data_IF_087467695821
#
_entry.id   IF_087467695821
#
_cell.length_a   1.000
_cell.length_b   1.000
_cell.length_c   1.000
_cell.angle_alpha   90.00
_cell.angle_beta   90.00
_cell.angle_gamma   90.00
#
_symmetry.space_group_name_H-M   'P 1'
#
loop_
_entity.id
_entity.type
_entity.pdbx_description
1 polymer ?
#
# COMPACT_ATOMS: atom_id res chain seq x y z
N UNK A 1 31.86 -1.47 -25.93
CA UNK A 1 31.29 -1.14 -27.09
C UNK A 1 30.97 -2.04 -27.74
N UNK A 2 29.77 -2.02 -27.73
CA UNK A 2 28.85 -3.27 -28.73
C UNK A 2 27.82 -3.93 -28.32
N UNK A 3 27.53 -3.75 -27.58
CA UNK A 3 25.70 -4.87 -27.16
C UNK A 3 24.74 -3.82 -26.82
N UNK A 4 24.07 -2.77 -27.62
CA UNK A 4 23.20 -2.05 -27.67
C UNK A 4 22.55 -2.18 -29.16
N UNK A 5 22.23 -2.79 -29.83
CA UNK A 5 21.26 -2.94 -31.05
C UNK A 5 20.82 -4.04 -31.37
N UNK A 6 19.74 -4.27 -31.54
CA UNK A 6 18.24 -4.92 -32.13
C UNK A 6 17.34 -5.58 -31.24
N UNK A 7 16.63 -4.50 -31.36
CA UNK A 7 15.04 -4.85 -31.29
C UNK A 7 13.90 -4.10 -30.70
N UNK A 8 13.98 -3.05 -32.26
CA UNK A 8 13.04 -2.12 -32.35
C UNK A 8 11.62 -3.60 -32.75
N UNK A 9 11.17 -4.02 -31.84
CA UNK A 9 9.44 -4.60 -32.78
C UNK A 9 8.44 -4.41 -31.32
N UNK A 10 8.14 -3.28 -32.06
CA UNK A 10 6.85 -2.45 -31.95
C UNK A 10 5.99 -3.99 -31.19
N UNK A 11 5.92 -4.30 -30.31
CA UNK A 11 4.98 -5.59 -30.33
C UNK A 11 3.46 -4.79 -29.93
N UNK A 12 2.92 -4.50 -30.80
CA UNK A 12 1.43 -4.70 -31.20
C UNK A 12 0.86 -5.35 -30.69
N UNK A 13 0.27 -5.54 -28.70
CA UNK A 13 -0.83 -6.61 -28.36
C UNK A 13 -1.44 -6.74 -28.95
N UNK A 14 -1.96 -7.56 -30.14
CA UNK A 14 -2.94 -7.78 -30.87
C UNK A 14 -4.56 -7.79 -29.57
N UNK A 15 -5.40 -7.07 -30.26
CA UNK A 15 -6.50 -6.76 -29.56
C UNK A 15 -7.47 -8.26 -29.11
N UNK A 16 -6.62 -9.52 -29.90
CA UNK A 16 -7.40 -10.80 -28.90
C UNK A 16 -6.65 -11.64 -27.79
N UNK A 17 -5.99 -10.80 -27.14
CA UNK A 17 -5.72 -11.52 -25.71
C UNK A 17 -6.45 -10.76 -24.85
N UNK A 18 -7.13 -10.09 -25.07
CA UNK A 18 -7.91 -9.17 -24.04
C UNK A 18 -8.14 -10.32 -22.40
N UNK A 19 -7.26 -10.31 -21.78
CA UNK A 19 -7.12 -10.78 -20.41
C UNK A 19 -8.36 -10.19 -20.01
N UNK A 20 -8.95 -11.08 -19.40
CA UNK A 20 -10.20 -10.61 -18.77
C UNK A 20 -10.15 -9.98 -17.12
N UNK A 21 -9.18 -8.91 -17.12
CA UNK A 21 -8.72 -8.37 -16.15
C UNK A 21 -9.80 -7.97 -15.01
N UNK A 22 -10.30 -7.67 -14.19
CA UNK A 22 -11.25 -7.41 -13.04
C UNK A 22 -10.76 -5.71 -12.18
N UNK A 23 -11.08 -5.16 -12.07
CA UNK A 23 -10.82 -4.28 -10.81
C UNK A 23 -11.09 -5.16 -9.47
N UNK A 24 -10.10 -4.82 -8.47
CA UNK A 24 -9.76 -5.68 -7.41
C UNK A 24 -10.55 -5.04 -6.16
N UNK A 25 -11.65 -3.97 -6.42
CA UNK A 25 -12.49 -3.09 -5.26
C UNK A 25 -13.73 -3.40 -6.22
N UNK A 26 -13.95 -2.98 -7.06
CA UNK A 26 -15.53 -2.91 -7.50
C UNK A 26 -15.76 -4.24 -8.65
N UNK A 27 -15.06 -4.74 -9.05
CA UNK A 27 -15.32 -6.52 -9.89
C UNK A 27 -15.79 -6.10 -11.40
N UNK A 28 -15.43 -4.91 -12.01
CA UNK A 28 -15.83 -4.09 -13.43
C UNK A 28 -14.45 -4.28 -13.81
N UNK A 29 -15.00 -4.65 -15.19
CA UNK A 29 -13.75 -4.61 -16.15
C UNK A 29 -13.13 -3.83 -16.54
N UNK A 30 -11.92 -4.36 -16.10
CA UNK A 30 -10.28 -3.02 -16.82
C UNK A 30 -9.94 -3.28 -18.64
N UNK A 31 -10.40 -1.92 -18.76
CA UNK A 31 -10.43 -1.83 -19.62
C UNK A 31 -9.39 -0.34 -20.37
N UNK A 32 -8.82 0.20 -19.65
CA UNK A 32 -8.45 1.53 -20.07
C UNK A 32 -7.28 1.36 -19.15
N UNK A 33 -5.69 1.22 -20.43
CA UNK A 33 -4.63 1.88 -19.60
C UNK A 33 -4.35 2.90 -18.99
N UNK A 34 -4.08 2.71 -18.13
CA UNK A 34 -3.07 4.27 -17.37
C UNK A 34 -1.83 4.62 -17.56
N UNK A 35 -1.07 3.34 -17.72
CA UNK A 35 0.29 4.20 -18.41
C UNK A 35 0.98 2.39 -18.30
N UNK A 36 1.51 2.00 -19.23
CA UNK A 36 2.48 1.05 -20.19
C UNK A 36 3.75 1.55 -20.08
N UNK A 37 4.50 0.65 -18.79
CA UNK A 37 5.72 0.63 -19.05
C UNK A 37 6.77 -0.58 -19.94
N UNK A 38 5.81 -0.97 -20.52
CA UNK A 38 6.60 -2.64 -20.98
C UNK A 38 6.74 -3.93 -20.03
N UNK A 39 7.73 -4.31 -20.48
CA UNK A 39 8.36 -5.51 -19.96
C UNK A 39 9.68 -5.34 -18.95
N UNK A 40 9.51 -5.44 -17.79
CA UNK A 40 10.57 -5.55 -17.07
C UNK A 40 11.01 -6.35 -15.73
N UNK A 41 12.07 -6.71 -15.62
CA UNK A 41 12.16 -7.65 -14.09
C UNK A 41 11.19 -7.29 -12.79
N UNK A 42 10.80 -7.88 -11.78
CA UNK A 42 10.30 -7.50 -10.57
C UNK A 42 11.50 -6.94 -9.80
N UNK A 43 11.26 -5.79 -9.36
CA UNK A 43 11.91 -5.21 -8.44
C UNK A 43 12.37 -6.34 -7.43
N UNK A 44 13.47 -5.46 -6.43
CA UNK A 44 13.94 -6.48 -5.10
C UNK A 44 14.24 -8.01 -5.66
N UNK A 45 14.33 -8.53 -6.95
CA UNK A 45 14.54 -9.82 -7.11
C UNK A 45 16.08 -9.60 -7.76
N UNK A 46 17.27 -9.44 -6.51
CA UNK A 46 18.53 -9.13 -7.03
C UNK A 46 18.91 -10.57 -7.24
N UNK A 47 19.72 -10.75 -8.76
CA UNK A 47 20.07 -11.59 -9.16
C UNK A 47 21.70 -11.72 -8.95
N UNK A 48 22.01 -13.25 -8.67
CA UNK A 48 23.65 -13.33 -8.65
C UNK A 48 24.27 -13.72 -10.25
N UNK A 49 25.67 -13.17 -10.56
CA UNK A 49 26.03 -12.70 -11.69
C UNK A 49 25.91 -14.35 -13.07
N UNK A 50 25.78 -15.63 -11.99
CA UNK A 50 25.62 -16.78 -12.77
C UNK A 50 24.11 -17.11 -12.80
N UNK A 51 22.98 -16.32 -12.61
CA UNK A 51 21.94 -16.15 -12.50
C UNK A 51 21.37 -14.87 -13.34
N UNK A 52 22.09 -14.37 -14.22
CA UNK A 52 21.83 -13.54 -14.98
C UNK A 52 20.93 -14.13 -16.58
N UNK A 53 21.13 -14.90 -17.20
CA UNK A 53 20.80 -15.46 -18.34
C UNK A 53 19.09 -16.25 -17.31
N UNK A 54 18.94 -16.57 -16.40
CA UNK A 54 17.33 -16.65 -15.74
C UNK A 54 16.49 -15.51 -15.13
N UNK A 55 16.81 -14.37 -16.17
CA UNK A 55 16.53 -12.96 -15.48
C UNK A 55 14.83 -13.34 -15.79
N UNK A 56 13.92 -13.16 -14.98
CA UNK A 56 12.27 -12.92 -15.77
C UNK A 56 11.77 -11.98 -15.84
N UNK A 57 11.80 -11.77 -16.73
CA UNK A 57 10.74 -10.34 -17.18
C UNK A 57 9.67 -10.14 -17.91
N UNK A 58 8.24 -9.51 -16.75
CA UNK A 58 7.05 -9.19 -16.64
C UNK A 58 6.56 -8.27 -17.01
N UNK A 59 5.21 -8.17 -17.92
CA UNK A 59 4.50 -7.09 -18.34
C UNK A 59 4.21 -6.05 -17.10
N UNK A 60 4.41 -4.96 -17.14
CA UNK A 60 4.13 -3.54 -16.15
C UNK A 60 3.15 -2.51 -16.85
N UNK A 61 2.26 -3.19 -16.70
CA UNK A 61 0.82 -2.14 -17.30
C UNK A 61 -0.24 -1.99 -16.57
N UNK A 62 0.02 -0.20 -16.33
CA UNK A 62 -1.01 -0.40 -15.02
C UNK A 62 -2.49 0.39 -15.76
N UNK A 63 -3.59 0.40 -15.51
CA UNK A 63 -5.13 0.16 -15.41
C UNK A 63 -5.50 1.24 -14.27
N UNK A 64 -6.02 1.72 -15.09
CA UNK A 64 -7.39 2.54 -14.01
C UNK A 64 -9.11 2.02 -14.33
N UNK A 65 -9.83 2.17 -13.49
CA UNK A 65 -11.10 1.40 -13.28
C UNK A 65 -12.08 2.60 -13.84
N UNK A 66 -13.01 2.56 -14.96
CA UNK A 66 -13.66 3.71 -15.35
C UNK A 66 -14.94 3.68 -14.59
N UNK A 67 -15.56 2.59 -13.02
CA UNK A 67 -16.49 3.02 -12.63
C UNK A 67 -15.92 3.62 -11.54
N UNK A 68 -14.97 3.15 -10.75
CA UNK A 68 -14.52 3.37 -9.03
C UNK A 68 -13.12 4.51 -8.95
N UNK A 69 -12.41 4.86 -10.57
CA UNK A 69 -11.56 5.41 -10.60
C UNK A 69 -9.80 4.84 -9.76
N UNK A 70 -10.24 3.16 -9.21
CA UNK A 70 -8.62 2.71 -8.61
C UNK A 70 -7.88 2.73 -9.80
N UNK A 71 -6.88 2.99 -9.78
CA UNK A 71 -5.32 2.52 -10.44
C UNK A 71 -4.86 1.59 -9.97
N UNK A 72 -4.48 0.78 -10.72
CA UNK A 72 -3.96 -0.71 -10.52
C UNK A 72 -3.45 -1.35 -11.24
N UNK A 73 -2.54 -2.31 -11.01
CA UNK A 73 -1.99 -3.52 -11.95
C UNK A 73 -2.45 -4.40 -11.67
N UNK A 74 -3.02 -5.68 -12.54
CA UNK A 74 -3.27 -6.92 -12.32
C UNK A 74 -2.22 -7.81 -11.82
N UNK A 75 -2.51 -8.96 -11.19
CA UNK A 75 -1.45 -9.77 -10.37
C UNK A 75 -0.38 -10.59 -11.00
N UNK A 76 0.16 -10.17 -11.25
CA UNK A 76 0.69 -11.33 -12.41
C UNK A 76 1.94 -12.40 -11.60
N UNK A 77 2.57 -11.84 -10.55
CA UNK A 77 2.83 -12.75 -9.29
C UNK A 77 2.11 -12.64 -8.35
N UNK A 78 2.04 -14.10 -7.67
CA UNK A 78 1.14 -14.11 -6.23
C UNK A 78 1.98 -13.10 -5.57
N UNK A 79 1.17 -12.84 -3.91
CA UNK A 79 1.79 -12.25 -2.98
C UNK A 79 2.82 -13.14 -2.18
N UNK A 80 2.79 -14.51 -2.29
CA UNK A 80 3.54 -15.81 -1.87
C UNK A 80 5.04 -15.62 -2.20
N UNK A 81 4.75 -15.43 -4.00
CA UNK A 81 6.14 -15.32 -4.47
C UNK A 81 7.13 -13.86 -4.20
N UNK A 82 6.21 -12.78 -4.00
CA UNK A 82 6.73 -11.59 -3.67
C UNK A 82 7.49 -11.30 -2.32
N UNK A 83 6.65 -11.81 -1.42
CA UNK A 83 6.80 -11.59 -0.11
C UNK A 83 6.81 -12.57 1.13
N UNK A 84 6.82 -13.61 0.53
CA UNK A 84 7.58 -14.80 1.27
C UNK A 84 8.88 -14.70 1.95
N UNK A 85 9.54 -14.59 1.25
CA UNK A 85 10.75 -13.71 1.34
C UNK A 85 11.73 -12.90 0.97
N UNK A 86 11.57 -11.68 2.07
CA UNK A 86 11.82 -10.77 1.76
C UNK A 86 12.82 -9.22 2.04
N UNK A 87 13.46 -8.93 1.15
CA UNK A 87 15.06 -8.74 1.04
C UNK A 87 15.15 -7.29 1.52
N UNK A 88 14.19 -6.55 1.95
CA UNK A 88 14.31 -5.27 2.95
C UNK A 88 13.90 -4.99 4.12
N UNK A 89 14.61 -4.79 4.80
CA UNK A 89 14.39 -4.86 6.24
C UNK A 89 14.28 -3.01 6.31
N UNK A 90 12.90 -2.59 7.20
CA UNK A 90 12.97 -1.41 7.76
C UNK A 90 13.94 -0.95 9.01
N UNK A 91 14.41 -1.34 9.31
CA UNK A 91 15.53 -0.93 10.94
C UNK A 91 16.45 -0.12 9.88
N UNK A 92 16.93 -0.57 8.39
CA UNK A 92 18.03 -0.11 7.73
C UNK A 92 18.28 1.36 7.84
N UNK A 93 16.93 2.21 7.56
CA UNK A 93 16.87 3.34 7.53
C UNK A 93 16.27 4.03 9.00
N UNK A 94 17.98 4.69 8.60
CA UNK A 94 18.07 6.11 9.91
C UNK A 94 16.61 7.01 9.81
N UNK A 95 16.60 7.70 8.58
CA UNK A 95 15.30 8.61 8.35
C UNK A 95 13.79 7.67 8.50
N UNK A 96 13.86 6.47 8.14
CA UNK A 96 12.55 5.50 8.61
C UNK A 96 12.60 5.63 9.76
N UNK A 97 13.41 5.04 10.86
CA UNK A 97 13.36 5.08 11.91
C UNK A 97 13.10 5.99 12.96
N UNK A 98 13.68 7.21 12.84
CA UNK A 98 12.85 8.95 13.44
C UNK A 98 11.29 8.41 12.89
N UNK A 99 10.89 9.07 11.74
CA UNK A 99 9.88 8.91 11.71
C UNK A 99 8.95 7.73 12.07
N UNK A 100 8.49 6.80 12.34
CA UNK A 100 8.40 5.83 13.15
C UNK A 100 8.28 6.30 14.61
N UNK A 101 9.31 7.08 15.32
CA UNK A 101 9.32 7.27 16.10
C UNK A 101 8.61 8.34 17.01
N UNK A 102 9.17 9.28 16.07
CA UNK A 102 8.09 10.42 15.74
C UNK A 102 6.37 10.19 16.06
N UNK A 103 6.18 9.12 15.20
CA UNK A 103 4.31 8.32 15.04
C UNK A 103 4.56 8.25 16.05
N UNK A 104 4.85 6.97 16.94
CA UNK A 104 4.65 6.79 18.24
C UNK A 104 4.29 7.77 19.27
N UNK A 105 5.08 8.41 19.36
CA UNK A 105 5.03 9.88 20.00
C UNK A 105 3.33 10.09 19.97
N UNK A 106 3.46 10.43 18.45
CA UNK A 106 2.07 11.16 18.31
C UNK A 106 0.75 10.52 18.50
N UNK A 107 0.76 9.13 18.29
CA UNK A 107 -0.02 8.34 18.60
C UNK A 107 -0.37 8.14 20.31
N UNK A 108 0.62 7.96 21.19
CA UNK A 108 0.33 7.60 22.23
C UNK A 108 -0.15 9.26 23.04
N UNK A 109 0.25 10.30 22.68
CA UNK A 109 -0.27 11.67 23.17
C UNK A 109 -1.79 12.01 22.81
N UNK A 110 -2.05 11.75 21.13
CA UNK A 110 -3.09 10.97 20.71
C UNK A 110 -4.42 10.80 20.88
N UNK A 111 -3.99 9.42 21.29
CA UNK A 111 -4.78 9.00 21.77
C UNK A 111 -4.85 8.11 23.56
N UNK A 112 -3.88 8.96 23.59
CA UNK A 112 -3.60 8.32 25.56
C UNK A 112 -3.29 6.83 24.92
N UNK A 113 -2.63 6.55 24.83
CA UNK A 113 -2.01 5.03 24.47
C UNK A 113 -1.08 4.52 25.56
N UNK A 114 -1.40 3.79 26.39
CA UNK A 114 -0.52 3.08 27.96
C UNK A 114 -0.88 1.41 28.18
N UNK A 115 -0.26 1.35 28.73
CA UNK A 115 -0.28 -0.11 29.46
C UNK A 115 -1.46 -1.53 29.17
N UNK A 116 -2.60 -0.81 29.11
CA UNK A 116 -3.83 -1.68 29.24
C UNK A 116 -3.77 -1.24 27.05
N UNK A 117 -3.47 -0.14 26.11
CA UNK A 117 -3.83 -1.00 25.16
C UNK A 117 -3.18 -1.41 24.22
N UNK A 118 -3.79 -2.04 23.17
CA UNK A 118 -3.26 -3.17 22.46
C UNK A 118 -3.08 -2.40 21.05
N UNK A 119 -1.73 -2.88 20.64
CA UNK A 119 -1.40 -2.09 19.36
C UNK A 119 -0.65 -3.32 18.23
N UNK A 120 -1.39 -3.47 17.22
CA UNK A 120 -0.74 -4.49 16.17
C UNK A 120 -0.55 -3.99 14.77
N UNK A 121 0.68 -4.35 14.20
CA UNK A 121 0.81 -4.06 13.15
C UNK A 121 0.82 -4.90 12.01
N UNK A 122 0.33 -4.33 10.80
CA UNK A 122 0.34 -5.40 9.80
C UNK A 122 1.58 -4.84 8.58
N UNK A 123 1.93 -6.03 8.13
CA UNK A 123 3.34 -6.29 7.95
C UNK A 123 4.58 -5.49 8.37
N UNK A 124 4.53 -5.63 9.41
CA UNK A 124 5.24 -4.79 10.89
C UNK A 124 6.65 -5.15 10.42
N UNK A 125 7.15 -6.03 9.37
CA UNK A 125 8.38 -6.11 8.69
C UNK A 125 9.63 -6.51 10.15
N UNK A 126 10.34 -6.35 10.07
CA UNK A 126 11.63 -6.43 11.32
C UNK A 126 11.43 -5.99 12.56
N UNK A 127 10.21 -5.46 13.09
CA UNK A 127 9.71 -4.46 14.14
C UNK A 127 9.81 -3.39 14.56
N UNK A 128 10.56 -3.08 13.36
CA UNK A 128 10.89 -1.72 13.35
C UNK A 128 10.33 0.11 14.13
N UNK A 129 8.82 -0.36 13.77
CA UNK A 129 7.92 0.66 14.35
C UNK A 129 7.26 0.05 15.59
N UNK A 130 7.27 -1.25 15.91
CA UNK A 130 6.28 -1.63 16.92
C UNK A 130 7.51 -1.71 18.30
N UNK A 131 8.71 -1.91 18.33
CA UNK A 131 10.01 -1.62 19.45
C UNK A 131 9.41 0.03 19.99
N UNK A 132 9.28 0.49 19.81
CA UNK A 132 8.92 2.48 20.26
C UNK A 132 7.82 2.29 21.41
N UNK A 133 6.94 1.41 20.80
CA UNK A 133 5.81 1.00 21.75
C UNK A 133 5.84 -0.44 23.00
N UNK A 134 6.50 -1.17 22.39
CA UNK A 134 6.84 -1.95 23.32
C UNK A 134 8.28 -1.32 24.57
N UNK A 135 9.32 -0.75 24.07
CA UNK A 135 9.89 0.10 25.00
C UNK A 135 9.30 0.69 26.06
N UNK A 136 8.16 1.31 25.96
CA UNK A 136 6.89 1.97 26.73
C UNK A 136 6.02 1.13 27.54
N UNK A 137 6.29 -0.54 27.58
CA UNK A 137 5.64 -1.24 28.13
C UNK A 137 3.97 -1.21 27.77
N UNK A 138 4.03 -0.58 26.11
CA UNK A 138 2.90 -1.08 25.87
C UNK A 138 2.79 -1.99 24.63
N UNK A 139 1.60 -3.15 25.01
CA UNK A 139 1.87 -4.49 24.10
C UNK A 139 1.37 -4.41 22.67
N UNK A 140 1.93 -5.02 22.37
CA UNK A 140 1.91 -4.96 20.61
C UNK A 140 2.17 -6.10 20.05
N UNK A 141 1.08 -6.26 18.68
CA UNK A 141 1.97 -8.04 17.81
C UNK A 141 2.03 -7.11 16.75
N UNK A 142 2.97 -8.32 16.36
CA UNK A 142 3.59 -7.46 14.48
C UNK A 142 2.41 -8.90 14.04
N UNK A 143 2.04 -8.61 12.39
CA UNK A 143 1.47 -9.61 11.14
C UNK A 143 2.57 -9.56 10.25
N UNK A 144 3.18 -10.70 9.97
CA UNK A 144 4.25 -10.20 8.80
C UNK A 144 4.57 -11.55 7.99
N UNK A 145 4.00 -11.51 7.20
CA UNK A 145 4.49 -13.08 6.09
C UNK A 145 5.76 -13.46 5.74
N UNK A 146 6.76 -12.46 5.64
CA UNK A 146 8.06 -12.69 4.85
C UNK A 146 9.00 -13.40 6.65
N UNK A 147 9.27 -14.96 5.94
CA UNK A 147 9.64 -15.82 7.65
C UNK A 147 11.00 -15.08 7.70
N UNK A 148 11.67 -14.98 6.68
CA UNK A 148 13.18 -14.30 7.54
C UNK A 148 13.34 -12.80 8.17
N UNK A 149 11.88 -12.04 7.99
CA UNK A 149 11.77 -10.35 8.33
C UNK A 149 11.66 -10.83 9.78
N UNK A 150 10.36 -11.10 9.70
CA UNK A 150 9.57 -11.82 11.23
C UNK A 150 10.60 -12.34 12.37
N UNK A 151 11.02 -13.30 11.53
CA UNK A 151 12.41 -13.96 12.66
C UNK A 151 13.36 -12.77 13.16
N UNK A 152 13.84 -11.53 12.86
CA UNK A 152 14.52 -10.68 13.25
C UNK A 152 13.52 -9.76 14.23
N UNK A 153 12.14 -9.45 14.20
CA UNK A 153 11.56 -9.15 15.00
C UNK A 153 11.33 -9.98 16.22
N UNK A 154 11.13 -11.26 16.17
CA UNK A 154 11.38 -12.23 17.27
C UNK A 154 12.43 -11.89 17.67
N UNK A 155 13.37 -12.00 17.77
CA UNK A 155 14.99 -12.31 17.63
C UNK A 155 14.24 -10.65 18.90
N UNK A 156 14.13 -9.71 18.18
CA UNK A 156 14.03 -8.57 19.06
C UNK A 156 13.70 -8.34 20.27
N UNK A 157 12.50 -9.22 20.24
CA UNK A 157 11.56 -9.38 21.33
C UNK A 157 10.23 -8.76 21.00
N UNK A 158 9.93 -8.71 19.92
CA UNK A 158 8.72 -8.07 18.62
C UNK A 158 7.92 -9.45 18.71
N UNK A 159 6.39 -9.59 19.12
CA UNK A 159 5.75 -10.81 19.08
C UNK A 159 5.37 -10.34 17.98
N UNK A 160 5.42 -11.45 16.87
CA UNK A 160 5.11 -11.35 15.89
C UNK A 160 4.28 -12.94 15.21
N UNK A 161 3.35 -12.85 14.42
CA UNK A 161 2.61 -13.68 13.81
C UNK A 161 2.86 -13.85 12.46
N UNK A 162 3.32 -14.49 11.63
CA UNK A 162 4.34 -15.33 10.17
C UNK A 162 3.36 -15.47 9.46
N UNK A 163 2.18 -14.53 9.15
CA UNK A 163 0.63 -15.04 8.29
C UNK A 163 0.64 -13.78 7.25
N UNK A 164 0.05 -13.96 6.23
CA UNK A 164 -0.33 -13.15 5.51
C UNK A 164 -1.76 -12.69 6.49
N UNK A 165 -1.88 -11.05 6.36
CA UNK A 165 -3.37 -10.83 6.84
C UNK A 165 -4.54 -10.85 6.33
N UNK A 166 -5.38 -10.97 6.50
CA UNK A 166 -6.56 -11.49 6.06
C UNK A 166 -7.93 -11.51 7.15
N UNK A 167 -9.08 -11.72 6.17
CA UNK A 167 -10.35 -11.91 7.17
C UNK A 167 -10.01 -13.27 7.59
N UNK A 168 -9.75 -14.53 7.54
CA UNK A 168 -9.35 -15.48 8.28
C UNK A 168 -8.25 -15.27 9.37
N UNK A 169 -7.48 -14.59 9.01
CA UNK A 169 -6.03 -14.62 10.56
C UNK A 169 -6.68 -13.65 11.47
N UNK A 170 -7.40 -12.56 10.79
CA UNK A 170 -8.24 -11.32 11.64
C UNK A 170 -9.16 -11.95 12.95
N UNK A 171 -10.07 -13.27 12.12
CA UNK A 171 -10.84 -14.16 13.27
C UNK A 171 -10.61 -14.89 14.07
N UNK A 172 -8.94 -15.38 13.52
CA UNK A 172 -8.64 -16.03 14.36
C UNK A 172 -7.94 -15.19 15.88
N UNK A 173 -7.31 -14.15 15.02
CA UNK A 173 -7.14 -13.20 16.44
C UNK A 173 -7.84 -12.67 17.49
N UNK A 174 -9.12 -12.19 17.33
CA UNK A 174 -10.35 -12.11 17.36
C UNK A 174 -10.72 -13.24 18.64
N UNK A 175 -10.84 -14.31 18.12
CA UNK A 175 -11.17 -15.66 18.92
C UNK A 175 -10.39 -15.94 20.28
N UNK A 176 -8.97 -15.23 19.57
CA UNK A 176 -7.84 -15.48 20.75
C UNK A 176 -7.73 -13.99 21.62
N UNK A 177 -8.81 -13.41 21.47
CA UNK A 177 -8.88 -11.97 21.90
C UNK A 177 -7.61 -10.90 22.10
N UNK A 178 -7.23 -10.71 20.55
CA UNK A 178 -6.00 -9.98 20.49
C UNK A 178 -6.82 -9.02 19.69
N UNK A 179 -8.14 -8.64 19.69
CA UNK A 179 -8.55 -7.52 18.87
C UNK A 179 -7.57 -5.87 19.80
N UNK A 180 -7.75 -5.12 18.30
CA UNK A 180 -6.28 -4.06 18.43
C UNK A 180 -7.41 -2.85 19.02
N UNK A 181 -6.93 -1.93 20.02
CA UNK A 181 -6.98 -0.79 20.53
C UNK A 181 -6.90 0.18 19.42
N UNK A 182 -5.19 0.29 18.43
CA UNK A 182 -5.06 1.01 17.39
C UNK A 182 -3.94 -0.67 16.53
N UNK A 183 -4.61 -0.75 15.58
CA UNK A 183 -4.57 -1.29 13.78
C UNK A 183 -3.74 -0.38 12.95
N UNK A 184 -2.59 -0.63 12.74
CA UNK A 184 -1.81 0.27 11.84
C UNK A 184 -0.88 -0.62 10.58
N UNK A 185 -0.65 -0.05 9.46
CA UNK A 185 0.20 -0.67 8.16
C UNK A 185 0.19 0.81 7.39
N UNK A 186 2.17 1.08 7.59
CA UNK A 186 2.55 1.93 6.79
C UNK A 186 3.07 1.00 5.69
N UNK A 187 3.09 1.53 4.33
CA UNK A 187 3.02 1.07 3.10
C UNK A 187 2.66 -0.17 3.18
N UNK A 188 1.60 -0.78 3.10
CA UNK A 188 1.09 -1.85 2.63
C UNK A 188 0.16 -2.29 2.14
N UNK A 189 -0.88 -0.93 1.89
CA UNK A 189 -2.12 -1.46 1.47
C UNK A 189 -1.91 -1.10 -0.04
N UNK A 190 -0.56 -0.30 -0.93
CA UNK A 190 -0.33 -0.68 -1.93
C UNK A 190 -0.05 -2.24 -2.13
N UNK A 191 0.56 -2.83 -1.51
CA UNK A 191 0.99 -4.49 -2.00
C UNK A 191 0.01 -5.40 -1.71
N UNK A 192 -1.53 -5.09 -1.35
CA UNK A 192 -2.90 -5.71 -1.02
C UNK A 192 -3.64 -6.46 -2.53
N UNK A 193 -3.45 -7.18 -2.81
CA UNK A 193 -4.02 -7.63 -4.36
C UNK A 193 -5.54 -7.88 -4.00
N UNK A 194 -6.18 -8.14 -2.68
CA UNK A 194 -7.82 -8.39 -2.70
C UNK A 194 -7.94 -7.26 -1.29
N UNK A 195 -7.93 -5.75 -1.37
CA UNK A 195 -8.09 -4.69 -0.94
C UNK A 195 -9.93 -5.03 -0.03
N UNK A 196 -10.41 -5.38 -0.44
CA UNK A 196 -11.31 -5.54 0.05
C UNK A 196 -11.61 -6.85 1.15
N UNK A 197 -11.12 -7.91 1.25
CA UNK A 197 -10.88 -9.01 2.29
C UNK A 197 -9.62 -8.14 2.85
N UNK A 198 -8.88 -7.37 2.74
CA UNK A 198 -7.78 -6.98 3.62
C UNK A 198 -9.12 -6.08 4.43
N UNK A 199 -9.40 -4.80 4.23
CA UNK A 199 -10.12 -3.48 5.09
C UNK A 199 -11.19 -4.55 5.99
N UNK A 200 -11.90 -5.57 5.02
CA UNK A 200 -12.95 -6.42 6.28
C UNK A 200 -12.12 -6.98 7.03
N UNK A 201 -10.94 -7.60 7.04
CA UNK A 201 -9.90 -8.30 8.07
C UNK A 201 -9.83 -7.30 9.09
N UNK A 202 -9.22 -6.00 8.58
CA UNK A 202 -9.13 -4.85 9.74
C UNK A 202 -10.52 -4.36 10.40
N UNK A 203 -11.60 -4.62 9.90
CA UNK A 203 -13.00 -4.28 10.34
C UNK A 203 -13.17 -5.42 11.73
N UNK A 204 -12.78 -6.32 11.13
CA UNK A 204 -12.92 -7.57 12.00
C UNK A 204 -11.61 -7.69 13.58
N UNK A 205 -10.74 -7.12 13.47
CA UNK A 205 -9.87 -7.39 14.17
C UNK A 205 -9.46 -6.34 14.98
N UNK A 206 -10.18 -4.77 14.80
CA UNK A 206 -10.49 -3.84 15.65
C UNK A 206 -11.85 -3.48 16.53
N UNK A 207 -10.72 -2.95 17.60
CA UNK A 207 -12.19 -3.06 18.73
C UNK A 207 -13.29 -1.99 18.73
N UNK A 208 -14.27 -1.79 19.04
CA UNK A 208 -15.55 -1.16 18.90
C UNK A 208 -15.19 -0.13 19.02
N UNK A 209 -14.06 0.66 19.60
CA UNK A 209 -13.53 1.86 20.00
C UNK A 209 -12.04 2.16 19.81
N UNK A 210 -11.26 1.19 18.69
CA UNK A 210 -10.21 1.32 18.24
C UNK A 210 -10.10 2.38 17.17
N UNK A 211 -8.76 2.39 16.48
CA UNK A 211 -8.46 3.35 15.50
C UNK A 211 -7.53 2.37 14.57
N UNK A 212 -7.83 2.39 13.19
CA UNK A 212 -6.73 2.22 12.02
C UNK A 212 -6.13 3.14 11.76
N UNK A 213 -4.84 3.21 11.62
CA UNK A 213 -3.68 3.95 10.90
C UNK A 213 -3.32 3.60 9.12
N UNK A 214 -3.37 3.83 8.29
CA UNK A 214 -2.78 3.29 7.40
C UNK A 214 -1.70 4.89 6.30
N UNK A 215 -0.99 4.53 5.97
CA UNK A 215 0.17 5.09 5.40
C UNK A 215 0.52 4.39 3.90
N UNK A 216 0.17 5.04 2.63
CA UNK A 216 0.42 4.96 1.24
C UNK A 216 0.66 6.29 0.67
N UNK A 217 1.62 5.94 -0.71
CA UNK A 217 1.70 7.01 -1.02
C UNK A 217 0.39 7.57 -1.85
N UNK A 218 0.09 9.06 -2.52
CA UNK A 218 -0.75 9.70 -2.44
C UNK A 218 -0.52 9.59 -4.71
N UNK A 219 -1.62 8.82 -4.95
CA UNK A 219 -2.17 8.98 -6.42
C UNK A 219 -1.79 10.43 -7.23
N UNK A 220 -2.16 11.92 -6.39
CA UNK A 220 -2.06 13.00 -6.90
C UNK A 220 -0.63 13.73 -7.12
N UNK A 221 0.35 13.05 -5.82
CA UNK A 221 1.66 13.45 -6.18
C UNK A 221 2.24 12.96 -7.23
N UNK A 222 1.68 11.27 -7.14
CA UNK A 222 2.50 10.45 -8.35
C UNK A 222 2.24 11.04 -9.58
N UNK A 223 0.69 11.66 -9.99
CA UNK A 223 0.42 12.38 -11.16
C UNK A 223 1.45 14.11 -11.54
N UNK A 224 1.33 14.37 -10.43
CA UNK A 224 1.77 15.98 -10.27
C UNK A 224 3.16 16.00 -10.32
N UNK A 225 4.11 14.87 -9.87
CA UNK A 225 5.32 15.14 -9.65
C UNK A 225 6.12 13.90 -11.33
N UNK A 226 5.09 13.38 -11.61
CA UNK A 226 6.00 12.12 -12.47
C UNK A 226 6.03 11.14 -12.08
N UNK A 227 6.01 10.46 -10.59
CA UNK A 227 6.61 9.64 -10.01
C UNK A 227 6.18 8.57 -10.83
N UNK A 228 7.06 8.52 -11.99
CA UNK A 228 6.03 7.11 -12.58
C UNK A 228 7.19 5.18 -11.98
N UNK A 229 8.70 6.07 -11.43
CA UNK A 229 9.36 5.30 -10.77
C UNK A 229 9.18 4.30 -9.58
N UNK A 230 7.76 4.98 -9.12
CA UNK A 230 7.08 4.50 -7.77
C UNK A 230 6.45 3.03 -8.50
N UNK A 231 6.12 3.09 -10.12
CA UNK A 231 5.43 2.05 -9.81
C UNK A 231 6.05 0.57 -10.64
N UNK A 232 5.95 -0.43 -9.54
CA UNK A 232 6.22 -1.32 -9.57
C UNK A 232 5.71 -2.95 -9.95
N UNK A 233 5.71 -3.86 -9.65
CA UNK A 233 4.53 -4.85 -9.77
C UNK A 233 4.57 -5.46 -8.23
N UNK A 234 5.10 -4.92 -6.87
CA UNK A 234 4.58 -5.06 -5.69
C UNK A 234 3.99 -4.55 -5.33
N UNK A 235 3.78 -2.74 -6.26
CA UNK A 235 2.52 -2.03 -5.73
C UNK A 235 0.95 -2.30 -6.77
N UNK A 236 0.26 -3.57 -6.12
CA UNK A 236 -1.02 -3.60 -6.83
C UNK A 236 -1.77 -2.26 -7.12
N UNK A 237 -1.99 -1.36 -5.95
CA UNK A 237 -2.86 -0.12 -6.23
C UNK A 237 -2.15 1.17 -5.82
N UNK A 238 -2.61 2.14 -6.79
CA UNK A 238 -2.02 3.48 -6.35
C UNK A 238 -3.77 4.20 -5.97
N UNK A 239 -3.46 5.13 -4.62
CA UNK A 239 -4.98 5.77 -4.08
C UNK A 239 -4.88 6.87 -4.06
N UNK A 240 -6.12 7.56 -4.75
CA UNK A 240 -6.80 8.81 -4.59
C UNK A 240 -7.10 8.71 -3.00
N UNK A 241 -7.76 9.80 -2.30
CA UNK A 241 -7.97 9.76 -0.94
C UNK A 241 -9.52 9.64 -1.43
N UNK A 242 -10.15 9.75 -2.63
CA UNK A 242 -11.62 9.64 -3.02
C UNK A 242 -11.91 8.23 -3.11
N UNK A 243 -10.90 7.26 -3.60
CA UNK A 243 -11.25 5.64 -4.17
C UNK A 243 -11.11 4.91 -2.22
N UNK A 244 -10.11 5.66 -1.66
CA UNK A 244 -9.66 4.97 -0.54
C UNK A 244 -10.82 5.09 0.85
N UNK A 245 -11.75 6.46 0.61
CA UNK A 245 -13.13 6.28 1.20
C UNK A 245 -13.73 5.25 1.03
N UNK A 246 -13.97 5.36 -0.49
CA UNK A 246 -15.04 4.15 -0.74
C UNK A 246 -15.07 3.13 -0.39
N UNK A 247 -13.54 2.29 -0.70
CA UNK A 247 -12.57 1.03 0.23
C UNK A 247 -13.42 0.81 1.17
N UNK A 248 -12.76 1.64 2.45
CA UNK A 248 -13.23 1.63 3.47
C UNK A 248 -14.37 1.94 4.32
N UNK A 249 -14.87 2.56 3.49
CA UNK A 249 -16.44 3.06 3.51
C UNK A 249 -17.96 1.48 3.42
N UNK A 250 -17.50 0.84 2.33
CA UNK A 250 -17.89 0.05 1.91
C UNK A 250 -17.59 -1.68 2.75
N UNK A 251 -17.15 -1.52 3.85
CA UNK A 251 -16.83 -2.50 4.85
C UNK A 251 -17.06 -1.98 6.21
N UNK A 252 -17.90 -0.50 6.50
CA UNK A 252 -18.73 0.16 7.40
C UNK A 252 -17.28 0.26 8.24
N UNK A 253 -16.31 1.38 7.66
CA UNK A 253 -15.41 2.09 8.30
C UNK A 253 -15.57 3.38 7.61
N UNK A 254 -14.93 4.53 8.33
CA UNK A 254 -15.13 5.74 8.34
C UNK A 254 -13.83 6.41 8.43
N UNK A 255 -13.26 6.97 7.54
CA UNK A 255 -11.83 8.22 7.72
C UNK A 255 -12.37 9.29 8.41
N UNK A 256 -11.99 9.48 9.57
CA UNK A 256 -12.37 10.59 10.47
C UNK A 256 -10.88 12.16 10.13
N UNK A 257 -10.04 11.51 9.91
CA UNK A 257 -8.93 12.48 10.28
C UNK A 257 -8.27 12.31 8.78
N UNK A 258 -6.80 12.47 8.35
CA UNK A 258 -6.03 12.84 7.31
C UNK A 258 -5.04 13.48 7.23
N UNK A 259 -3.47 13.35 6.91
CA UNK A 259 -2.60 13.97 7.03
C UNK A 259 -1.74 14.18 6.17
N UNK A 260 -1.15 15.02 5.21
CA UNK A 260 -0.42 14.42 4.02
C UNK A 260 0.89 14.59 4.47
N UNK A 261 2.16 13.20 4.32
CA UNK A 261 3.04 13.19 4.99
C UNK A 261 4.40 13.58 4.21
N UNK A 262 5.45 13.92 3.64
CA UNK A 262 6.41 13.72 2.63
C UNK A 262 7.12 12.68 2.24
N UNK A 263 6.54 11.17 2.83
CA UNK A 263 7.38 10.19 2.89
C UNK A 263 6.80 9.86 1.31
N UNK A 264 8.04 9.01 0.96
CA UNK A 264 8.03 8.13 -0.84
C UNK A 264 7.44 9.06 -1.78
N UNK A 265 7.69 10.70 -1.46
CA UNK A 265 7.12 11.75 -2.87
C UNK A 265 6.14 12.01 -2.51
N UNK A 266 5.54 11.95 -1.38
CA UNK A 266 4.08 12.40 -0.81
C UNK A 266 3.12 11.80 -0.59
N UNK A 267 2.65 11.09 0.72
CA UNK A 267 2.00 9.88 1.38
C UNK A 267 0.52 10.55 1.90
N UNK A 268 -0.68 9.62 2.07
CA UNK A 268 -1.69 9.91 3.01
C UNK A 268 -1.48 9.09 4.21
N UNK A 269 -1.65 9.96 5.34
CA UNK A 269 -1.85 9.17 6.91
C UNK A 269 -3.41 8.99 6.97
N UNK A 270 -4.30 8.07 7.10
CA UNK A 270 -5.25 8.24 7.53
C UNK A 270 -5.70 7.38 8.58
N UNK A 271 -6.58 8.30 9.14
CA UNK A 271 -7.08 7.45 10.83
C UNK A 271 -8.65 7.48 10.91
N UNK A 272 -8.69 5.98 10.99
CA UNK A 272 -10.07 5.23 10.60
C UNK A 272 -11.03 4.60 11.65
N UNK A 273 -12.01 4.77 12.02
CA UNK A 273 -12.74 4.23 13.15
C UNK A 273 -14.34 3.26 12.23
N UNK A 274 -14.21 2.02 13.11
CA UNK A 274 -15.65 1.92 12.85
C UNK A 274 -16.46 2.99 12.60
N UNK A 275 -17.96 3.00 11.07
CA UNK A 275 -18.43 3.70 10.67
C UNK A 275 -19.71 4.01 12.25
N UNK A 276 -20.20 3.16 13.14
CA UNK A 276 -21.21 3.57 14.10
C UNK A 276 -20.45 4.37 15.45
N UNK A 277 -18.86 4.26 15.79
CA UNK A 277 -18.24 4.42 16.32
C UNK A 277 -18.62 6.25 16.72
N UNK A 278 -19.05 7.10 17.69
CA UNK A 278 -19.26 7.89 17.86
C UNK A 278 -18.43 9.05 18.45
N UNK A 279 -17.29 8.63 19.09
CA UNK A 279 -15.55 9.24 19.69
C UNK A 279 -15.38 9.96 19.02
N UNK A 280 -15.13 9.96 18.03
CA UNK A 280 -14.07 10.79 16.90
C UNK A 280 -15.01 10.92 15.42
N UNK A 281 -14.89 12.29 15.88
CA UNK A 281 -16.13 13.06 14.78
C UNK A 281 -14.66 13.42 13.46
N UNK A 282 -15.80 13.89 11.96
CA UNK A 282 -14.91 13.85 11.08
C UNK A 282 -13.52 14.93 10.90
N UNK A 283 -12.80 14.98 11.39
CA UNK A 283 -12.35 16.27 11.32
C UNK A 283 -11.74 17.40 9.59
N UNK A 284 -11.90 18.90 9.84
CA UNK A 284 -11.50 19.39 8.69
C UNK A 284 -10.88 19.27 7.23
N UNK A 285 -9.47 18.37 7.80
CA UNK A 285 -8.27 17.64 7.27
C UNK A 285 -8.90 16.94 5.86
N UNK A 286 -10.42 16.21 6.24
CA UNK A 286 -10.86 15.02 5.46
C UNK A 286 -11.89 15.87 4.40
N UNK A 287 -12.11 17.29 4.93
CA UNK A 287 -13.45 18.18 3.97
C UNK A 287 -12.43 18.70 3.18
N UNK A 288 -10.92 18.95 3.60
CA UNK A 288 -9.90 19.70 2.74
C UNK A 288 -9.24 18.85 1.75
N UNK A 289 -9.17 17.78 1.89
CA UNK A 289 -8.58 16.65 1.23
C UNK A 289 -9.37 16.45 -0.03
N UNK A 290 -10.95 16.23 0.31
CA UNK A 290 -11.62 15.83 -0.69
C UNK A 290 -11.82 17.39 -1.46
N UNK A 291 -12.01 18.42 -0.99
CA UNK A 291 -11.96 19.06 -2.04
C UNK A 291 -10.89 19.72 -2.73
N UNK A 292 -9.64 19.39 -2.10
CA UNK A 292 -8.40 19.70 -2.92
C UNK A 292 -8.28 18.60 -4.23
N UNK A 293 -8.61 17.25 -3.84
CA UNK A 293 -8.99 16.12 -5.38
C UNK A 293 -10.04 16.69 -6.28
N UNK A 294 -11.27 17.11 -5.44
CA UNK A 294 -12.43 17.84 -6.66
C UNK A 294 -11.93 19.37 -7.27
N UNK A 295 -11.00 19.58 -6.95
CA UNK A 295 -10.35 21.00 -7.36
C UNK A 295 -9.95 20.72 -8.82
N UNK A 296 -8.93 19.52 -8.41
CA UNK A 296 -7.67 18.87 -9.32
C UNK A 296 -8.23 17.64 -10.40
N UNK A 297 -9.76 17.77 -10.30
CA UNK A 297 -10.68 16.86 -11.23
C UNK A 297 -10.38 15.12 -10.86
N UNK A 298 -9.70 14.60 -9.63
CA UNK A 298 -9.63 13.33 -9.63
C UNK A 298 -10.20 12.26 -9.34
N UNK A 299 -11.64 13.09 -9.43
CA UNK A 299 -13.28 12.18 -9.49
C UNK A 299 -13.18 12.06 -10.90
N UNK A 300 -12.74 12.21 -11.87
CA UNK A 300 -13.14 12.68 -13.51
C UNK A 300 -12.45 11.69 -14.12
N UNK A 301 -12.38 10.88 -15.11
CA UNK A 301 -11.48 9.72 -15.82
C UNK A 301 -10.63 10.92 -16.59
N UNK A 302 -11.21 11.70 -17.19
CA UNK A 302 -10.30 12.36 -17.95
C UNK A 302 -9.33 13.12 -17.12
N UNK A 303 -9.27 13.00 -16.21
CA UNK A 303 -7.96 13.64 -15.51
C UNK A 303 -6.63 12.58 -15.58
N UNK A 304 -7.06 11.27 -15.84
CA UNK A 304 -5.80 10.27 -15.63
C UNK A 304 -5.39 9.77 -17.00
N UNK A 305 -6.32 10.34 -18.17
CA UNK A 305 -6.05 9.43 -19.82
C UNK A 305 -4.84 10.84 -19.91
N UNK A 306 -4.63 11.76 -19.37
CA UNK A 306 -2.62 13.03 -20.03
C UNK A 306 -1.85 12.47 -19.61
N UNK A 307 -1.84 11.18 -18.36
CA UNK A 307 -0.45 10.69 -17.34
C UNK A 307 0.81 10.11 -18.71
N UNK A 308 0.09 9.15 -19.67
CA UNK A 308 0.59 8.62 -20.22
C UNK A 308 1.81 8.91 -21.54
N UNK A 309 0.64 10.21 -21.85
CA UNK A 309 1.73 11.17 -22.79
C UNK A 309 2.92 12.24 -22.57
N UNK A 310 2.38 12.26 -21.03
CA UNK A 310 3.67 13.10 -20.34
C UNK A 310 4.61 12.04 -20.24
N UNK A 311 4.68 11.23 -19.46
CA UNK A 311 6.07 9.91 -19.27
C UNK A 311 6.50 9.32 -20.55
N UNK A 312 5.24 9.61 -22.03
CA UNK A 312 6.00 9.05 -23.16
C UNK A 312 6.96 10.11 -23.76
N UNK A 313 6.29 11.81 -23.82
CA UNK A 313 7.22 12.69 -23.69
C UNK A 313 8.81 12.62 -23.02
N UNK A 314 8.77 12.20 -21.97
CA UNK A 314 10.20 11.93 -20.69
C UNK A 314 11.29 11.13 -21.34
N UNK A 315 10.37 10.34 -21.91
CA UNK A 315 10.69 9.04 -22.33
C UNK A 315 11.78 9.41 -23.42
N UNK A 316 10.58 9.95 -24.46
CA UNK A 316 11.42 10.62 -25.79
C UNK A 316 12.98 11.65 -25.54
N UNK A 317 12.83 12.62 -24.74
CA UNK A 317 13.78 13.14 -24.15
C UNK A 317 14.75 12.65 -23.32
N UNK A 318 15.10 11.58 -22.77
CA UNK A 318 15.86 10.77 -21.99
C UNK A 318 16.46 10.19 -22.88
N UNK A 319 16.11 9.93 -24.60
CA UNK A 319 17.01 8.98 -25.05
C UNK A 319 17.35 10.05 -26.32
N UNK A 320 17.02 11.28 -26.30
CA UNK A 320 18.15 11.94 -27.34
C UNK A 320 18.93 12.46 -26.32
#
# INVERSE_FOLDING_TARGET
EKIYRKSNRQIHITMNELINYQCRFCNSRLEHVFLDLGKIPSANSFLKKEELEKEKIYPLCVYICKKCLLVQIPEIRTPAELFSNYAYFSSFSDSWMNHAKEYVKMMIKRFNLNKASHIVEIASNDGYLLKFFAELNIPVLGIEPASNVAKNAIKKGIPTLVKFFNTDTAKELKEKNQQADVLLGNNVLAHVPDVNNFVKGMKILLKPNGIITMEFPHILQLINQNQFDTIYHEHFSYFSFFIIQKIFFSQGLTIFDVEEIPTHGGSLRIFVKHSENKIYEIKESVKNLIKKENDIGLHDYSTYLGFSKKIENIKKKLNE
#
